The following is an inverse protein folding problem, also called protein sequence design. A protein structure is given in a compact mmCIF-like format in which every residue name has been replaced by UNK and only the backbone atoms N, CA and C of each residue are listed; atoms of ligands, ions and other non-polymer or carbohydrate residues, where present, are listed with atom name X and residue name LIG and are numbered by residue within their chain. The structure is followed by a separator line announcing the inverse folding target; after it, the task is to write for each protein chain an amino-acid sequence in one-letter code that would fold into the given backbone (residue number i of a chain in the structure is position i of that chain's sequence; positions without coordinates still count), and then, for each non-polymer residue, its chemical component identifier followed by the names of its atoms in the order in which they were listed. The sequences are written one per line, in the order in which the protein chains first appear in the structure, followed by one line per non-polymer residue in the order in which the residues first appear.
data_IF_204809480040
#
_entry.id   IF_204809480040
#
_cell.length_a   1.000
_cell.length_b   1.000
_cell.length_c   1.000
_cell.angle_alpha   90.00
_cell.angle_beta   90.00
_cell.angle_gamma   90.00
#
_symmetry.space_group_name_H-M   'P 1'
#
loop_
_entity.id
_entity.type
_entity.pdbx_description
1 polymer ?
#
# COMPACT_ATOMS: atom_id res chain seq x y z
N UNK A 1 -13.63 4.51 -2.85
CA UNK A 1 -12.68 4.25 -3.59
C UNK A 1 -11.53 3.41 -3.25
N UNK A 2 -10.58 3.90 -2.27
CA UNK A 2 -9.50 3.49 -1.85
C UNK A 2 -10.53 1.95 -1.31
N UNK A 3 -10.82 1.90 0.08
CA UNK A 3 -11.59 0.80 0.49
C UNK A 3 -12.40 -0.04 -0.42
N UNK A 4 -12.91 0.43 -1.44
CA UNK A 4 -13.81 -0.42 -2.19
C UNK A 4 -12.41 -1.14 -3.19
N UNK A 5 -11.90 -0.58 -3.76
CA UNK A 5 -10.06 -0.90 -4.06
C UNK A 5 -9.50 -2.34 -3.42
N UNK A 6 -9.39 -2.13 -1.84
CA UNK A 6 -9.33 -3.30 -1.18
C UNK A 6 -9.44 -4.40 -0.74
N UNK A 7 -11.08 -3.90 -0.95
CA UNK A 7 -12.05 -5.13 -0.94
C UNK A 7 -11.99 -6.15 -2.06
N UNK A 8 -11.87 -5.70 -3.46
CA UNK A 8 -12.07 -6.10 -4.51
C UNK A 8 -10.61 -6.66 -4.70
N UNK A 9 -9.68 -5.88 -4.33
CA UNK A 9 -8.29 -6.96 -4.22
C UNK A 9 -8.25 -8.63 -3.07
N UNK A 10 -8.90 -7.99 -2.10
CA UNK A 10 -8.96 -9.37 -1.81
C UNK A 10 -10.25 -10.37 -1.60
N UNK A 11 -10.93 -10.36 -2.77
CA UNK A 11 -12.68 -11.12 -2.94
C UNK A 11 -12.28 -11.62 -4.28
N UNK A 12 -11.22 -11.60 -4.96
CA UNK A 12 -10.90 -12.68 -5.82
C UNK A 12 -10.20 -12.28 -7.12
N UNK A 13 -9.47 -10.78 -7.25
CA UNK A 13 -9.16 -9.90 -8.13
C UNK A 13 -7.84 -10.18 -8.19
N UNK A 14 -6.96 -11.43 -7.96
CA UNK A 14 -5.49 -11.27 -7.86
C UNK A 14 -5.01 -10.89 -9.32
N UNK A 15 -3.90 -10.61 -9.17
CA UNK A 15 -2.54 -9.85 -9.62
C UNK A 15 -3.32 -8.54 -10.31
N UNK A 16 -4.40 -7.73 -9.29
CA UNK A 16 -4.56 -6.50 -9.31
C UNK A 16 -3.54 -5.86 -9.21
N UNK A 17 -3.44 -4.04 -9.89
CA UNK A 17 -2.51 -3.19 -9.72
C UNK A 17 -3.30 -1.74 -9.75
N UNK A 18 -2.47 -0.90 -9.11
CA UNK A 18 -3.01 0.54 -8.69
C UNK A 18 -1.89 1.35 -8.63
N UNK A 19 -1.95 2.34 -8.46
CA UNK A 19 -0.59 3.76 -8.58
C UNK A 19 -1.49 4.62 -7.36
N UNK A 20 -0.51 5.25 -6.64
CA UNK A 20 -0.96 6.57 -5.49
C UNK A 20 0.34 7.06 -5.75
N UNK A 21 0.29 8.04 -4.98
CA UNK A 21 0.95 9.18 -4.29
C UNK A 21 1.87 9.00 -3.36
N UNK A 22 3.04 9.03 -3.26
CA UNK A 22 3.24 8.79 -1.48
C UNK A 22 5.10 8.94 -2.11
N UNK A 23 5.55 9.58 -0.72
CA UNK A 23 7.04 9.68 -1.05
C UNK A 23 7.71 8.63 -0.90
N UNK A 24 7.71 7.49 0.19
CA UNK A 24 8.26 6.38 -0.25
C UNK A 24 6.81 5.01 0.40
N UNK A 25 7.48 3.90 0.19
CA UNK A 25 6.77 2.68 0.06
C UNK A 25 5.89 2.69 1.21
N UNK A 26 6.77 3.36 2.46
CA UNK A 26 5.69 2.87 3.79
C UNK A 26 4.65 3.77 3.56
N UNK A 27 5.07 5.47 3.04
CA UNK A 27 4.11 6.34 3.15
C UNK A 27 2.51 6.09 2.57
N UNK A 28 3.09 5.16 1.32
CA UNK A 28 2.22 5.07 0.52
C UNK A 28 1.12 3.87 1.31
N UNK A 29 1.65 3.23 1.83
CA UNK A 29 0.46 1.95 3.08
C UNK A 29 -0.10 3.16 3.85
N UNK A 30 0.38 4.47 4.63
CA UNK A 30 -0.24 4.72 5.50
C UNK A 30 -1.40 5.63 4.82
N UNK A 31 -0.92 6.13 3.73
CA UNK A 31 -2.04 6.95 2.90
C UNK A 31 -3.35 6.35 2.72
N UNK A 32 -3.19 4.83 1.95
CA UNK A 32 -3.74 3.88 1.82
C UNK A 32 -5.22 3.70 3.16
N UNK A 33 -4.00 3.37 4.10
CA UNK A 33 -5.26 3.38 5.66
C UNK A 33 -5.88 4.86 5.28
N UNK A 34 -5.47 6.36 5.68
CA UNK A 34 -6.53 7.36 5.52
C UNK A 34 -7.41 7.77 4.63
N UNK A 35 -7.07 6.89 3.07
CA UNK A 35 -8.30 7.05 2.46
C UNK A 35 -8.83 5.87 2.32
N UNK A 36 -8.70 4.93 3.27
CA UNK A 36 -9.83 3.87 3.44
C UNK A 36 -10.75 4.04 4.49
N UNK A 37 -10.39 4.89 5.83
CA UNK A 37 -10.94 5.90 6.93
C UNK A 37 -11.94 6.78 6.26
N UNK A 38 -11.72 7.75 5.36
CA UNK A 38 -12.00 8.61 4.64
C UNK A 38 -13.62 8.25 3.92
N UNK A 39 -13.60 6.66 3.81
CA UNK A 39 -14.89 6.15 2.32
C UNK A 39 -16.00 6.13 3.70
N UNK A 40 -16.11 6.70 4.84
CA UNK A 40 -17.45 6.98 5.70
C UNK A 40 -17.52 5.26 6.05
N UNK A 41 -17.10 4.46 6.45
CA UNK A 41 -17.14 3.06 6.65
C UNK A 41 -16.90 3.54 8.28
N UNK A 42 -17.44 2.70 9.26
CA UNK A 42 -16.87 2.83 10.59
C UNK A 42 -16.14 1.15 10.80
N UNK A 43 -14.92 0.98 10.36
CA UNK A 43 -14.09 0.11 10.09
C UNK A 43 -12.69 0.41 11.25
N UNK A 44 -12.53 -0.65 11.98
CA UNK A 44 -11.48 -0.40 13.10
C UNK A 44 -10.47 -0.02 12.15
N UNK A 45 -9.24 0.62 12.99
CA UNK A 45 -7.94 0.59 12.00
C UNK A 45 -6.83 -0.55 11.77
N UNK A 46 -6.94 -1.47 12.24
CA UNK A 46 -6.51 -3.21 12.55
C UNK A 46 -7.44 -3.81 11.54
N UNK A 47 -8.61 -3.56 11.23
CA UNK A 47 -9.02 -4.22 9.71
C UNK A 47 -8.88 -3.63 8.69
N UNK A 48 -8.75 -2.18 8.78
CA UNK A 48 -7.99 -1.90 7.28
C UNK A 48 -6.97 -1.98 7.15
N UNK A 49 -5.76 -2.12 8.15
CA UNK A 49 -4.73 -3.07 7.87
C UNK A 49 -3.90 -4.22 7.93
N UNK A 50 -5.76 -4.85 7.48
CA UNK A 50 -5.24 -6.37 7.39
C UNK A 50 -6.03 -6.40 6.40
N UNK A 51 -7.08 -6.02 5.27
CA UNK A 51 -7.47 -5.49 4.01
C UNK A 51 -5.85 -5.31 3.69
N UNK A 52 -5.39 -4.12 3.86
CA UNK A 52 -3.75 -3.83 3.08
C UNK A 52 -3.14 -4.66 3.11
N UNK A 53 -2.71 -5.15 4.34
CA UNK A 53 -1.61 -6.51 4.31
C UNK A 53 -2.09 -8.02 3.41
N UNK A 54 -3.26 -8.36 3.09
CA UNK A 54 -4.04 -9.16 2.60
C UNK A 54 -3.90 -8.86 1.01
N UNK A 55 -4.09 -7.43 0.71
CA UNK A 55 -4.14 -7.41 -0.80
C UNK A 55 -3.08 -6.56 -1.36
N UNK A 56 -2.07 -5.93 -0.83
CA UNK A 56 -1.48 -5.22 -1.31
C UNK A 56 0.12 -5.95 -0.66
N UNK A 57 0.67 -6.78 -1.73
CA UNK A 57 2.41 -7.50 -1.54
C UNK A 57 3.35 -6.86 -2.07
N UNK A 58 3.47 -6.36 -2.83
CA UNK A 58 4.64 -5.36 -3.54
C UNK A 58 4.48 -4.15 -3.60
N UNK A 59 5.02 -3.16 -3.23
CA UNK A 59 4.89 -1.47 -3.40
C UNK A 59 6.33 -1.52 -4.38
N UNK A 60 6.47 -0.83 -5.42
CA UNK A 60 7.16 -0.54 -6.61
C UNK A 60 7.22 1.12 -6.23
N UNK A 61 8.35 1.48 -5.80
CA UNK A 61 8.86 3.46 -5.72
C UNK A 61 8.89 3.36 -7.07
N UNK A 62 8.48 4.35 -7.83
CA UNK A 62 9.15 5.63 -8.69
C UNK A 62 9.24 6.88 -8.18
N UNK A 63 10.19 7.04 -7.95
CA UNK A 63 10.78 8.79 -8.04
C UNK A 63 11.82 9.54 -9.44
N UNK A 64 11.46 10.61 -9.68
CA UNK A 64 11.80 11.95 -10.66
C UNK A 64 12.93 12.15 -9.62
N UNK A 65 14.51 12.03 -10.33
CA UNK A 65 15.53 12.58 -9.63
C UNK A 65 15.68 13.95 -9.79
N UNK A 66 16.40 14.68 -9.42
CA UNK A 66 17.14 16.16 -10.05
C UNK A 66 17.07 16.53 -11.20
N UNK A 67 17.98 15.02 -12.10
CA UNK A 67 18.12 14.88 -13.25
C UNK A 67 17.43 15.15 -14.83
N UNK A 68 15.64 15.11 -13.53
CA UNK A 68 14.44 15.13 -14.72
C UNK A 68 14.01 13.19 -14.61
N UNK A 69 15.16 13.04 -14.52
CA UNK A 69 14.66 10.97 -15.31
C UNK A 69 13.95 10.60 -14.07
N UNK A 70 12.89 9.37 -14.41
CA UNK A 70 12.02 8.76 -13.56
C UNK A 70 13.30 7.29 -13.69
N UNK A 71 12.76 6.74 -12.37
CA UNK A 71 13.61 5.33 -11.83
C UNK A 71 12.76 5.03 -10.82
N UNK A 72 13.00 3.83 -10.69
CA UNK A 72 12.32 2.85 -10.11
C UNK A 72 13.65 3.01 -8.52
N UNK A 73 13.17 3.50 -7.52
CA UNK A 73 14.00 3.70 -6.17
C UNK A 73 13.76 2.41 -5.22
N UNK A 74 13.00 1.46 -5.13
CA UNK A 74 12.28 0.85 -4.36
C UNK A 74 11.52 0.30 -5.05
N UNK A 75 12.16 -1.60 -4.57
CA UNK A 75 10.97 -2.77 -4.74
C UNK A 75 11.19 -3.70 -3.39
N UNK A 76 10.01 -3.10 -3.27
CA UNK A 76 9.92 -4.04 -1.43
C UNK A 76 8.21 -4.92 -1.13
N UNK A 77 8.75 -6.19 -0.35
CA UNK A 77 7.57 -6.55 -0.21
C UNK A 77 6.78 -6.36 1.21
N UNK A 78 5.28 -6.19 1.44
CA UNK A 78 5.20 -5.69 2.67
C UNK A 78 4.43 -7.10 3.32
N UNK A 79 5.33 -7.01 4.74
CA UNK A 79 5.40 -8.28 5.57
C UNK A 79 4.21 -7.82 6.83
N UNK A 80 3.50 -8.24 7.82
CA UNK A 80 3.38 -8.29 9.19
C UNK A 80 4.59 -7.77 9.83
N UNK A 81 4.54 -6.79 10.35
CA UNK A 81 5.48 -6.32 11.84
C UNK A 81 4.38 -7.01 13.33
N UNK A 82 5.30 -6.87 13.74
CA UNK A 82 4.75 -7.35 15.45
C UNK A 82 3.66 -6.41 16.32
N UNK A 83 3.86 -5.23 15.67
CA UNK A 83 2.89 -4.32 16.45
C UNK A 83 1.85 -4.13 15.53
N UNK A 84 1.37 -4.95 14.58
CA UNK A 84 -0.01 -4.80 14.05
C UNK A 84 0.49 -3.75 12.47
N UNK A 85 1.33 -3.24 12.43
CA UNK A 85 1.67 -2.22 11.39
C UNK A 85 2.77 -3.22 10.32
N UNK A 86 2.90 -2.62 9.24
CA UNK A 86 4.03 -3.15 8.60
C UNK A 86 5.24 -3.26 8.14
N UNK A 87 6.18 -3.91 8.46
CA UNK A 87 7.58 -4.06 7.73
C UNK A 87 7.80 -4.46 6.52
N UNK A 88 8.59 -3.70 5.65
CA UNK A 88 8.80 -3.89 4.17
C UNK A 88 10.12 -4.36 4.22
N UNK A 89 10.32 -5.32 3.06
CA UNK A 89 11.90 -6.36 2.88
C UNK A 89 11.67 -5.50 1.47
N UNK A 90 13.41 -5.23 1.20
CA UNK A 90 13.86 -5.15 -0.08
C UNK A 90 13.87 -6.43 -1.02
N UNK A 91 13.01 -6.19 -2.10
CA UNK A 91 13.02 -7.83 -2.89
C UNK A 91 14.47 -7.04 -4.05
N UNK A 92 15.31 -6.05 -4.15
CA UNK A 92 15.92 -5.37 -4.91
C UNK A 92 16.81 -4.37 -4.26
#
# INVERSE_FOLDING_TARGET
EALDMLQAMNTGHRGSLTTAHANGPYEALLRLETMALMAGVDLPLAAIREQIRRGIEIVIQQQRLPDGRRRITHVVEVVPDARDTYELRPIL
#
